data_IF_495187677812
#
_entry.id   IF_495187677812
#
_cell.length_a   1.000
_cell.length_b   1.000
_cell.length_c   1.000
_cell.angle_alpha   90.00
_cell.angle_beta   90.00
_cell.angle_gamma   90.00
#
_symmetry.space_group_name_H-M   'P 1'
#
loop_
_entity.id
_entity.type
_entity.pdbx_description
1 polymer ?
#
# COMPACT_ATOMS: atom_id res chain seq x y z
N UNK A 1 42.34 28.49 -12.28
CA UNK A 1 41.27 28.50 -12.68
C UNK A 1 40.58 27.40 -13.66
N UNK A 2 41.02 26.42 -13.93
CA UNK A 2 40.47 25.53 -15.02
C UNK A 2 40.03 24.60 -14.05
N UNK A 3 40.95 24.15 -12.77
CA UNK A 3 40.52 22.98 -12.19
C UNK A 3 39.27 23.48 -10.84
N UNK A 4 38.95 24.30 -10.45
CA UNK A 4 37.60 24.83 -10.24
C UNK A 4 36.90 24.64 -11.11
N UNK A 5 36.85 25.18 -12.41
CA UNK A 5 35.67 24.51 -13.51
C UNK A 5 35.69 23.67 -13.34
N UNK A 6 35.97 22.35 -13.72
CA UNK A 6 36.33 20.87 -13.60
C UNK A 6 35.57 20.37 -12.33
N UNK A 7 35.96 20.73 -11.23
CA UNK A 7 35.07 20.39 -10.01
C UNK A 7 33.90 20.91 -9.90
N UNK A 8 33.47 22.07 -10.36
CA UNK A 8 32.07 22.66 -10.17
C UNK A 8 31.52 20.82 -11.20
N UNK A 9 31.50 21.20 -12.35
CA UNK A 9 31.10 20.71 -13.77
C UNK A 9 31.36 19.16 -13.12
N UNK A 10 31.67 18.20 -12.33
CA UNK A 10 31.64 17.49 -12.01
C UNK A 10 31.00 16.81 -10.65
N UNK A 11 30.87 17.93 -9.90
CA UNK A 11 29.96 18.05 -8.56
C UNK A 11 28.50 17.89 -9.50
N UNK A 12 28.08 19.50 -10.40
CA UNK A 12 26.65 19.30 -10.48
C UNK A 12 26.76 17.85 -11.91
N UNK A 13 27.32 17.41 -12.24
CA UNK A 13 26.61 15.85 -12.92
C UNK A 13 26.30 15.18 -12.18
N UNK A 14 27.09 14.87 -11.01
CA UNK A 14 26.91 13.68 -9.60
C UNK A 14 25.23 14.31 -9.09
N UNK A 15 24.95 15.11 -8.57
CA UNK A 15 24.14 15.83 -8.44
C UNK A 15 22.37 15.36 -9.46
N UNK A 16 22.71 15.69 -10.82
CA UNK A 16 21.96 15.24 -11.54
C UNK A 16 21.59 14.04 -11.91
N UNK A 17 23.03 13.06 -11.60
CA UNK A 17 22.74 11.66 -11.31
C UNK A 17 22.02 10.97 -10.39
N UNK A 18 22.38 11.77 -9.28
CA UNK A 18 21.63 10.99 -8.14
C UNK A 18 20.35 11.25 -7.97
N UNK A 19 19.98 12.57 -8.04
CA UNK A 19 18.33 13.01 -8.64
C UNK A 19 17.81 12.06 -9.35
N UNK A 20 18.16 11.27 -10.17
CA UNK A 20 17.41 10.53 -11.42
C UNK A 20 17.11 8.90 -10.69
N UNK A 21 17.87 8.94 -9.33
CA UNK A 21 18.09 7.91 -8.27
C UNK A 21 17.15 8.16 -7.25
N UNK A 22 16.17 8.77 -7.06
CA UNK A 22 15.28 9.59 -6.34
C UNK A 22 14.21 8.56 -6.43
N UNK A 23 13.95 7.04 -6.25
CA UNK A 23 12.38 6.33 -6.12
C UNK A 23 11.83 6.64 -4.81
N UNK A 24 10.59 7.46 -5.07
CA UNK A 24 9.98 7.45 -3.80
C UNK A 24 9.96 6.16 -3.06
N UNK A 25 10.19 6.00 -2.06
CA UNK A 25 9.58 5.08 -1.08
C UNK A 25 8.41 5.09 -1.15
N UNK A 26 7.30 4.31 -1.61
CA UNK A 26 6.53 3.83 -2.30
C UNK A 26 5.86 3.09 -0.68
N UNK A 27 5.33 3.75 0.24
CA UNK A 27 5.16 3.23 1.54
C UNK A 27 3.53 2.49 1.64
N UNK A 28 3.21 1.23 1.07
CA UNK A 28 2.26 0.51 0.69
C UNK A 28 1.27 0.20 2.20
N UNK A 29 0.51 1.77 2.62
CA UNK A 29 -0.46 1.80 3.81
C UNK A 29 -0.99 0.15 3.77
N UNK A 30 -1.06 -0.76 5.15
CA UNK A 30 -1.56 -1.11 5.47
C UNK A 30 -2.89 -1.00 5.45
N UNK A 31 -3.88 -1.96 4.95
CA UNK A 31 -5.52 -2.11 4.90
C UNK A 31 -6.00 -2.58 6.62
N UNK A 32 -6.88 -1.24 7.22
CA UNK A 32 -7.33 -1.75 8.06
C UNK A 32 -8.34 -2.90 8.23
N UNK A 33 -8.23 -4.24 9.38
CA UNK A 33 -9.21 -5.02 9.21
C UNK A 33 -10.17 -4.93 10.14
N UNK A 34 -11.47 -5.03 10.12
CA UNK A 34 -12.78 -5.25 10.83
C UNK A 34 -13.72 -6.36 10.55
N UNK A 35 -14.28 -7.25 11.77
CA UNK A 35 -15.27 -7.79 11.69
C UNK A 35 -16.79 -7.67 10.77
N UNK A 36 -17.38 -7.97 9.83
CA UNK A 36 -18.28 -7.56 9.18
C UNK A 36 -19.54 -7.44 10.23
N UNK A 37 -20.09 -5.93 9.98
CA UNK A 37 -21.34 -5.66 10.91
C UNK A 37 -22.55 -6.45 10.53
N UNK A 38 -22.94 -6.36 8.59
CA UNK A 38 -24.08 -6.73 8.35
C UNK A 38 -23.82 -8.01 7.42
N UNK A 39 -23.02 -8.81 7.76
CA UNK A 39 -22.50 -10.80 7.20
C UNK A 39 -23.45 -11.19 8.84
N UNK A 40 -24.19 -12.40 8.32
CA UNK A 40 -24.52 -12.94 9.40
C UNK A 40 -24.69 -14.69 9.19
N UNK A 41 -24.19 -15.13 10.14
CA UNK A 41 -24.15 -17.19 9.73
C UNK A 41 -22.66 -17.14 8.76
N UNK A 42 -22.42 -18.59 8.49
CA UNK A 42 -21.13 -18.76 8.34
C UNK A 42 -20.70 -18.01 7.15
N UNK A 43 -19.23 -17.67 6.88
CA UNK A 43 -18.81 -17.16 5.63
C UNK A 43 -18.39 -18.17 4.95
N UNK A 44 -18.77 -18.96 3.70
CA UNK A 44 -18.52 -19.75 3.19
C UNK A 44 -18.06 -19.27 1.92
N UNK A 45 -18.29 -18.13 0.87
CA UNK A 45 -18.08 -17.67 -0.20
C UNK A 45 -16.93 -16.00 -0.25
N UNK A 46 -16.25 -16.04 -0.07
CA UNK A 46 -15.03 -14.71 0.16
C UNK A 46 -15.81 -13.72 -0.87
N UNK A 47 -16.11 -13.80 -2.10
CA UNK A 47 -16.43 -12.77 -3.38
C UNK A 47 -17.66 -12.20 -2.95
N UNK A 48 -18.84 -13.21 -1.96
CA UNK A 48 -20.10 -12.45 -1.80
C UNK A 48 -19.30 -11.58 -0.55
N UNK A 49 -18.45 -12.24 0.68
CA UNK A 49 -18.28 -11.49 1.33
C UNK A 49 -17.51 -10.06 0.93
N UNK A 50 -16.79 -9.93 0.21
CA UNK A 50 -15.79 -9.37 -0.25
C UNK A 50 -16.97 -7.97 -0.93
N UNK A 51 -17.94 -8.65 -1.69
CA UNK A 51 -19.06 -7.47 -2.67
C UNK A 51 -20.00 -7.02 -1.27
N UNK A 52 -20.08 -7.78 -0.46
CA UNK A 52 -20.95 -7.28 0.52
C UNK A 52 -20.01 -6.17 1.69
N UNK A 53 -18.83 -6.38 1.98
CA UNK A 53 -18.20 -5.75 2.46
C UNK A 53 -17.60 -4.33 2.19
N UNK A 54 -17.96 -4.45 0.34
CA UNK A 54 -17.20 -3.02 -0.31
C UNK A 54 -18.62 -2.26 -0.35
N UNK A 55 -19.81 -3.07 -0.56
CA UNK A 55 -21.11 -1.93 -0.58
C UNK A 55 -21.89 -1.84 0.20
N UNK A 56 -21.54 -2.49 1.32
CA UNK A 56 -22.55 -1.98 2.47
C UNK A 56 -21.87 -1.27 3.24
N UNK A 57 -20.62 -1.47 3.82
CA UNK A 57 -19.75 -1.35 4.86
C UNK A 57 -18.59 -0.57 4.38
N UNK A 58 -18.45 0.30 2.84
CA UNK A 58 -17.27 0.57 2.47
C UNK A 58 -16.15 0.24 2.86
N UNK A 59 -15.71 -0.49 2.76
CA UNK A 59 -14.77 -1.82 2.60
C UNK A 59 -13.98 -1.38 1.70
N UNK A 60 -12.09 -1.43 0.91
CA UNK A 60 -11.80 -1.76 0.06
C UNK A 60 -11.94 -3.36 -0.69
N UNK A 61 -12.09 -3.79 0.51
CA UNK A 61 -11.76 -5.32 0.52
C UNK A 61 -12.47 -6.20 1.38
N UNK A 62 -12.94 -7.26 1.18
CA UNK A 62 -13.33 -8.33 2.47
C UNK A 62 -13.11 -10.00 2.14
N UNK A 63 -12.64 -10.90 3.45
CA UNK A 63 -12.74 -12.42 3.30
C UNK A 63 -13.26 -13.00 4.61
N UNK A 64 -13.53 -14.10 3.82
CA UNK A 64 -13.80 -14.73 5.17
C UNK A 64 -12.79 -15.06 6.01
N UNK A 65 -12.94 -14.75 7.24
CA UNK A 65 -11.42 -15.03 8.08
C UNK A 65 -12.37 -16.45 9.35
N UNK A 66 -12.06 -17.08 9.80
CA UNK A 66 -11.75 -18.10 10.70
C UNK A 66 -11.18 -17.93 11.54
N UNK A 67 -11.70 -16.71 13.21
CA UNK A 67 -11.32 -16.67 14.02
C UNK A 67 -11.65 -17.79 15.17
N UNK A 68 -10.79 -18.97 15.91
CA UNK A 68 -11.24 -19.37 16.56
C UNK A 68 -11.03 -18.62 18.44
N UNK A 69 -11.26 -18.78 19.48
CA UNK A 69 -12.73 -19.32 19.20
C UNK A 69 -13.57 -19.20 18.58
N UNK A 70 -14.74 -19.67 17.72
CA UNK A 70 -15.89 -19.18 17.02
C UNK A 70 -17.07 -19.01 18.05
N UNK A 71 -17.64 -17.76 18.38
CA UNK A 71 -18.05 -16.74 19.20
C UNK A 71 -19.77 -17.19 18.16
#
# INVERSE_FOLDING_TARGET
>A
MAKFASIITLLFAALVFFAAFEVPTMVEAKLCERPSGTWSGVCGNNDKCKSQCIRLEGARHGSCNYVFPAH
#
